data_IF_167490885741
#
_entry.id   IF_167490885741
#
_cell.length_a   1.000
_cell.length_b   1.000
_cell.length_c   1.000
_cell.angle_alpha   90.00
_cell.angle_beta   90.00
_cell.angle_gamma   90.00
#
_symmetry.space_group_name_H-M   'P 1'
#
loop_
_entity.id
_entity.type
_entity.pdbx_description
1 polymer ?
#
# COMPACT_ATOMS: atom_id res chain seq x y z
N UNK A 1 9.88 -2.58 -17.02
CA UNK A 1 9.60 -2.73 -18.45
C UNK A 1 10.31 -1.94 -19.25
N UNK A 2 10.24 -2.53 -20.58
CA UNK A 2 10.81 -1.66 -21.79
C UNK A 2 9.83 -0.69 -22.50
N UNK A 3 9.50 0.76 -22.24
CA UNK A 3 8.72 1.64 -23.15
C UNK A 3 9.09 1.54 -24.66
N UNK A 4 7.82 1.63 -25.48
CA UNK A 4 8.01 1.10 -26.88
C UNK A 4 7.70 2.80 -27.34
N UNK A 5 8.71 2.73 -28.77
CA UNK A 5 8.37 3.95 -29.43
C UNK A 5 6.91 4.48 -29.86
N UNK A 6 5.86 3.72 -29.73
CA UNK A 6 4.63 4.12 -30.13
C UNK A 6 3.66 4.62 -29.17
N UNK A 7 4.48 4.91 -28.05
CA UNK A 7 3.84 5.96 -27.07
C UNK A 7 2.81 5.38 -26.24
N UNK A 8 2.11 4.12 -26.75
CA UNK A 8 0.89 3.34 -26.17
C UNK A 8 1.26 2.26 -24.98
N UNK A 9 2.14 1.54 -26.19
CA UNK A 9 2.33 0.23 -25.51
C UNK A 9 3.80 -0.12 -24.41
N UNK A 10 3.85 -1.19 -23.86
CA UNK A 10 5.46 -1.68 -23.28
C UNK A 10 5.71 -3.12 -23.50
N UNK A 11 6.79 -3.42 -23.15
CA UNK A 11 7.33 -4.61 -23.05
C UNK A 11 8.01 -5.06 -21.56
N UNK A 12 7.95 -6.64 -21.81
CA UNK A 12 8.55 -6.82 -20.19
C UNK A 12 9.90 -6.19 -20.19
N UNK A 13 10.58 -6.39 -19.10
CA UNK A 13 12.17 -6.34 -19.11
C UNK A 13 13.32 -6.80 -20.71
N UNK A 14 14.25 -6.16 -20.92
CA UNK A 14 15.28 -7.26 -21.81
C UNK A 14 13.89 -7.79 -22.80
N UNK A 15 13.19 -7.40 -23.45
CA UNK A 15 12.33 -7.69 -24.40
C UNK A 15 12.14 -6.37 -25.98
N UNK A 16 12.20 -6.58 -27.07
CA UNK A 16 12.65 -5.63 -28.01
C UNK A 16 10.93 -5.56 -28.56
N UNK A 17 10.58 -4.22 -28.95
CA UNK A 17 9.21 -3.98 -29.36
C UNK A 17 9.23 -4.43 -30.68
N UNK A 18 8.31 -5.15 -31.41
CA UNK A 18 8.04 -5.49 -32.71
C UNK A 18 6.15 -4.68 -33.17
N UNK A 19 6.46 -3.39 -33.31
CA UNK A 19 5.77 -2.29 -33.60
C UNK A 19 4.68 -3.02 -34.51
N UNK A 20 5.17 -3.81 -35.54
CA UNK A 20 4.35 -4.11 -36.88
C UNK A 20 3.81 -5.75 -36.35
N UNK A 21 4.07 -6.09 -36.03
CA UNK A 21 3.19 -7.22 -35.35
C UNK A 21 2.24 -7.38 -33.87
N UNK A 22 2.64 -5.99 -33.15
CA UNK A 22 1.69 -5.78 -31.65
C UNK A 22 2.46 -7.17 -30.88
N UNK A 23 3.85 -7.16 -30.94
CA UNK A 23 4.01 -8.10 -29.78
C UNK A 23 5.84 -7.75 -29.88
N UNK A 24 5.94 -8.44 -28.45
CA UNK A 24 7.01 -8.01 -27.54
C UNK A 24 7.90 -9.60 -27.52
N UNK A 25 9.10 -9.07 -28.55
CA UNK A 25 10.13 -10.63 -29.08
C UNK A 25 10.94 -10.48 -27.95
N UNK A 26 11.58 -11.71 -27.80
CA UNK A 26 13.01 -12.29 -27.39
C UNK A 26 13.29 -13.51 -27.90
N UNK A 27 14.58 -13.98 -27.51
CA UNK A 27 15.15 -15.40 -27.67
C UNK A 27 14.46 -16.49 -28.02
N UNK A 28 13.50 -16.84 -27.19
CA UNK A 28 12.47 -17.89 -26.84
C UNK A 28 11.01 -17.21 -26.18
N UNK A 29 10.47 -16.32 -26.28
CA UNK A 29 9.38 -16.04 -26.49
C UNK A 29 8.73 -14.78 -26.90
N UNK A 30 7.43 -14.84 -27.88
CA UNK A 30 6.40 -13.66 -28.59
C UNK A 30 5.67 -13.37 -27.50
N UNK A 31 5.24 -12.60 -26.77
CA UNK A 31 4.34 -12.05 -25.73
C UNK A 31 3.50 -11.26 -26.66
N UNK A 32 2.35 -11.15 -26.42
CA UNK A 32 1.35 -9.54 -26.89
C UNK A 32 2.06 -8.38 -25.53
N UNK A 33 1.92 -7.51 -26.75
CA UNK A 33 2.47 -6.34 -25.75
C UNK A 33 1.41 -5.80 -25.32
N UNK A 34 1.83 -5.13 -24.01
CA UNK A 34 1.02 -4.68 -22.87
C UNK A 34 0.65 -2.91 -23.28
N UNK A 35 -0.63 -2.43 -22.93
CA UNK A 35 -1.16 -1.11 -22.97
C UNK A 35 -0.63 -0.43 -21.58
N UNK A 36 -0.35 0.70 -21.91
CA UNK A 36 0.03 2.05 -20.46
C UNK A 36 -1.26 2.30 -19.82
N UNK A 37 -1.27 2.20 -18.92
CA UNK A 37 -2.40 2.98 -18.04
C UNK A 37 -1.64 4.21 -18.13
N UNK A 38 -2.65 5.29 -17.84
CA UNK A 38 -2.54 6.45 -17.49
C UNK A 38 -2.11 6.79 -15.96
N UNK A 39 -0.97 7.41 -15.37
CA UNK A 39 -0.58 7.31 -14.18
C UNK A 39 -1.33 7.73 -13.35
N UNK A 40 -1.63 7.89 -11.85
CA UNK A 40 -2.42 8.35 -11.15
C UNK A 40 -1.56 9.79 -11.09
N UNK A 41 -2.32 11.14 -11.50
CA UNK A 41 -2.53 12.44 -11.12
C UNK A 41 -2.30 12.56 -9.32
N UNK A 42 -1.03 13.10 -8.87
CA UNK A 42 -1.03 13.64 -7.42
C UNK A 42 -2.23 14.38 -7.43
N UNK A 43 -3.48 14.41 -7.34
CA UNK A 43 -4.16 15.46 -6.86
C UNK A 43 -3.30 16.55 -5.98
N UNK A 44 -3.12 17.64 -6.28
CA UNK A 44 -2.64 19.10 -5.92
C UNK A 44 -3.86 19.40 -5.25
N UNK A 45 -4.39 19.15 -4.23
CA UNK A 45 -5.21 19.53 -2.98
C UNK A 45 -4.23 20.57 -2.17
N UNK A 46 -4.38 21.70 -2.40
CA UNK A 46 -3.86 22.74 -1.69
C UNK A 46 -5.28 22.75 -0.53
N UNK A 47 -4.41 22.55 0.74
CA UNK A 47 -5.64 22.55 1.85
C UNK A 47 -5.56 21.10 2.70
N UNK A 48 -4.67 20.52 2.79
CA UNK A 48 -5.02 19.04 3.58
C UNK A 48 -4.81 20.12 5.16
N UNK A 49 -6.11 19.42 5.46
CA UNK A 49 -6.46 18.74 7.18
C UNK A 49 -5.32 18.73 7.58
N UNK A 50 -4.40 18.65 8.16
CA UNK A 50 -3.14 17.63 8.34
C UNK A 50 -4.11 16.53 9.51
N UNK A 51 -4.28 15.61 9.36
CA UNK A 51 -5.27 14.54 10.10
C UNK A 51 -3.89 14.42 10.61
N UNK A 52 -3.31 14.36 11.90
CA UNK A 52 -2.55 14.21 12.61
C UNK A 52 -2.41 12.71 12.48
N UNK A 53 -1.35 11.95 12.53
CA UNK A 53 -1.39 10.30 12.34
C UNK A 53 -0.17 9.77 12.90
N UNK A 54 -0.07 9.09 14.03
CA UNK A 54 0.12 8.69 14.76
C UNK A 54 1.33 7.65 13.73
N UNK A 55 2.42 7.72 14.22
CA UNK A 55 3.48 6.17 13.12
C UNK A 55 3.85 5.50 13.79
N UNK A 56 3.29 3.99 13.35
CA UNK A 56 4.19 3.06 13.86
C UNK A 56 5.41 3.03 13.45
N UNK A 57 5.99 1.81 14.49
CA UNK A 57 7.44 1.53 14.09
C UNK A 57 7.93 1.04 12.31
N UNK A 58 6.68 0.52 12.26
CA UNK A 58 6.94 -0.40 10.28
C UNK A 58 6.50 0.14 9.91
N UNK A 59 6.98 1.53 9.91
CA UNK A 59 6.18 2.74 8.65
C UNK A 59 5.31 3.00 8.04
N UNK A 60 4.34 2.09 9.13
CA UNK A 60 2.82 2.18 8.77
C UNK A 60 2.13 3.60 9.91
N UNK A 61 0.76 4.19 9.79
CA UNK A 61 0.46 5.31 10.45
C UNK A 61 -1.33 4.44 10.37
N UNK A 62 -1.52 5.41 12.14
CA UNK A 62 -3.03 5.14 12.35
C UNK A 62 -3.41 6.50 12.51
N UNK A 63 -4.89 6.58 12.69
CA UNK A 63 -5.17 7.65 13.20
C UNK A 63 -5.19 8.32 14.41
N UNK A 64 -5.30 9.46 14.50
CA UNK A 64 -4.76 10.66 15.74
C UNK A 64 -5.88 9.65 16.91
N UNK A 65 -5.02 9.72 17.97
CA UNK A 65 -5.21 9.10 19.19
C UNK A 65 -5.51 7.58 18.90
N UNK A 66 -5.05 7.06 18.57
CA UNK A 66 -5.12 5.70 18.62
C UNK A 66 -3.16 5.09 18.95
N UNK A 67 -3.70 3.83 19.25
CA UNK A 67 -2.13 3.49 19.52
C UNK A 67 -1.71 2.62 18.69
N UNK A 68 -0.37 2.21 18.34
CA UNK A 68 0.03 1.02 17.06
C UNK A 68 -0.18 -0.15 18.29
N UNK A 69 -0.31 -1.15 17.79
CA UNK A 69 0.04 -2.44 18.46
C UNK A 69 -0.25 -3.44 17.55
N UNK A 70 1.49 -4.65 17.67
CA UNK A 70 1.41 -5.26 16.87
C UNK A 70 0.61 -6.82 16.68
N UNK A 71 0.69 -6.86 15.40
CA UNK A 71 -0.11 -8.00 14.91
C UNK A 71 0.86 -9.48 14.85
N UNK A 72 -0.47 -10.58 14.76
CA UNK A 72 0.27 -11.80 14.41
C UNK A 72 1.33 -12.38 13.66
N UNK A 73 1.27 -11.44 12.81
CA UNK A 73 2.42 -11.29 11.63
C UNK A 73 3.63 -10.05 11.19
N UNK A 74 4.01 -9.83 12.94
CA UNK A 74 4.48 -8.36 12.89
C UNK A 74 4.23 -7.11 12.50
N UNK A 75 3.31 -7.38 11.68
CA UNK A 75 2.63 -6.08 11.05
C UNK A 75 1.97 -5.29 12.16
N UNK A 76 1.36 -3.76 12.04
CA UNK A 76 0.81 -3.03 13.20
C UNK A 76 -0.36 -2.80 12.76
N UNK A 77 -1.53 -2.90 13.90
CA UNK A 77 -2.73 -2.65 13.80
C UNK A 77 -2.99 -0.99 14.59
N UNK A 78 -3.93 -0.25 14.49
CA UNK A 78 -4.50 0.38 15.37
C UNK A 78 -5.49 -0.21 15.96
N UNK A 79 -5.45 0.52 17.23
CA UNK A 79 -5.90 0.68 18.51
C UNK A 79 -6.76 1.89 18.77
N UNK A 80 -8.42 2.27 18.16
CA UNK A 80 -8.71 3.51 18.58
C UNK A 80 -9.05 4.12 20.04
N UNK A 81 -8.02 3.54 20.98
CA UNK A 81 -8.07 4.14 22.43
C UNK A 81 -6.69 4.73 22.59
N UNK A 82 -6.92 5.72 22.85
CA UNK A 82 -5.25 6.57 23.73
C UNK A 82 -4.51 5.52 24.47
N UNK A 83 -3.66 5.18 24.47
CA UNK A 83 -2.54 5.07 25.13
C UNK A 83 -3.14 3.33 25.50
N UNK A 84 -3.92 2.68 24.79
CA UNK A 84 -4.13 1.20 24.69
C UNK A 84 -3.35 0.02 25.47
N UNK A 85 -3.99 -0.58 25.84
CA UNK A 85 -3.25 -1.97 26.39
C UNK A 85 -3.16 -3.00 24.80
N UNK A 86 -2.17 -3.08 24.57
CA UNK A 86 -2.24 -4.49 23.45
C UNK A 86 -2.35 -5.84 23.90
N UNK A 87 -3.52 -6.52 23.61
CA UNK A 87 -3.33 -7.69 24.12
C UNK A 87 -2.94 -8.44 23.58
N UNK A 88 -2.21 -10.19 24.13
CA UNK A 88 -1.12 -11.06 23.55
C UNK A 88 -1.57 -11.79 22.62
N UNK A 89 -3.05 -11.64 22.45
CA UNK A 89 -4.19 -12.14 21.15
C UNK A 89 -3.68 -11.67 19.60
N UNK A 90 -2.86 -10.41 19.63
CA UNK A 90 -2.53 -10.07 18.75
C UNK A 90 -3.68 -9.64 17.66
N UNK A 91 -4.96 -9.25 17.91
CA UNK A 91 -5.99 -9.38 17.59
C UNK A 91 -6.85 -8.10 18.31
N UNK A 92 -6.72 -8.02 19.46
CA UNK A 92 -7.98 -6.84 20.82
C UNK A 92 -6.68 -5.88 21.06
N UNK A 93 -7.37 -5.12 21.61
CA UNK A 93 -6.93 -4.31 23.03
C UNK A 93 -7.93 -4.04 23.88
N UNK A 94 -7.67 -2.91 24.67
CA UNK A 94 -7.84 -2.70 26.04
C UNK A 94 -7.92 -1.54 26.06
N UNK A 95 -8.31 -0.17 27.02
CA UNK A 95 -8.13 0.82 27.42
C UNK A 95 -7.46 0.61 28.58
N UNK A 96 -6.51 1.99 28.79
CA UNK A 96 -5.41 2.21 29.92
C UNK A 96 -5.48 1.87 31.08
N UNK A 97 -4.67 1.44 31.85
CA UNK A 97 -5.34 0.88 33.18
C UNK A 97 -6.13 -0.33 33.42
N UNK A 98 -6.38 -1.32 32.05
CA UNK A 98 -7.37 -2.32 32.17
C UNK A 98 -6.58 -3.89 31.79
N UNK A 99 -6.75 -4.90 32.49
CA UNK A 99 -6.17 -6.38 32.02
C UNK A 99 -6.81 -6.75 30.74
N UNK A 100 -6.15 -7.29 30.15
CA UNK A 100 -7.10 -8.26 29.09
C UNK A 100 -6.97 -9.70 29.34
N UNK A 101 -8.93 -10.23 29.29
CA UNK A 101 -9.03 -11.77 29.74
C UNK A 101 -9.48 -12.33 28.02
N UNK A 102 -8.45 -12.71 27.98
CA UNK A 102 -8.19 -13.66 26.40
C UNK A 102 -9.84 -14.32 26.42
N UNK A 103 -9.76 -15.07 27.39
CA UNK A 103 -10.99 -16.10 27.78
C UNK A 103 -12.00 -15.84 27.15
N UNK A 104 -12.58 -14.94 27.77
CA UNK A 104 -13.85 -14.13 28.37
C UNK A 104 -13.45 -12.90 27.48
N UNK A 105 -12.56 -12.86 26.26
CA UNK A 105 -12.87 -11.61 25.15
C UNK A 105 -13.64 -10.25 26.12
N UNK A 106 -12.73 -10.11 27.14
CA UNK A 106 -13.04 -9.00 27.68
C UNK A 106 -11.75 -8.16 28.53
N UNK A 107 -11.86 -6.82 28.74
CA UNK A 107 -10.97 -5.77 29.14
C UNK A 107 -11.40 -5.80 30.76
N UNK A 108 -10.63 -6.29 31.56
CA UNK A 108 -10.99 -6.01 33.21
C UNK A 108 -10.39 -4.96 34.12
N UNK A 109 -10.66 -4.44 35.02
CA UNK A 109 -10.25 -3.30 36.23
C UNK A 109 -10.72 -3.73 37.79
N UNK A 110 -10.44 -3.25 38.70
CA UNK A 110 -10.59 -3.37 39.84
C UNK A 110 -11.91 -3.43 39.86
N UNK A 111 -13.01 -2.42 39.17
CA UNK A 111 -14.34 -1.94 39.60
C UNK A 111 -15.21 -2.32 38.03
N UNK A 112 -14.77 -2.53 37.11
CA UNK A 112 -15.52 -2.46 35.59
C UNK A 112 -14.89 -3.77 34.95
N UNK A 113 -15.64 -4.48 34.13
CA UNK A 113 -15.95 -5.08 32.55
C UNK A 113 -16.06 -4.43 31.60
N UNK A 114 -15.62 -4.37 30.35
CA UNK A 114 -15.44 -4.11 29.30
C UNK A 114 -15.26 -5.27 28.11
N UNK A 115 -16.32 -5.20 26.74
CA UNK A 115 -15.56 -5.84 25.54
C UNK A 115 -14.05 -5.54 25.25
N UNK A 116 -13.52 -6.20 25.15
CA UNK A 116 -12.29 -5.85 24.15
C UNK A 116 -12.71 -5.06 22.85
N UNK A 117 -11.45 -4.25 22.63
CA UNK A 117 -11.75 -3.61 21.33
C UNK A 117 -10.89 -4.01 20.19
N UNK A 118 -11.42 -4.65 18.88
CA UNK A 118 -10.36 -5.25 17.85
C UNK A 118 -9.85 -4.26 17.21
N UNK A 119 -8.27 -4.13 17.06
CA UNK A 119 -7.51 -3.65 16.13
C UNK A 119 -8.06 -3.59 14.95
N UNK A 120 -7.90 -2.30 14.08
CA UNK A 120 -7.88 -1.82 12.88
C UNK A 120 -6.73 -2.00 11.87
N UNK A 121 -6.36 -2.67 10.75
CA UNK A 121 -5.29 -2.86 9.95
C UNK A 121 -4.30 -1.44 10.41
N UNK A 122 -2.95 -1.08 10.56
CA UNK A 122 -2.41 0.02 10.21
C UNK A 122 -2.30 0.47 8.85
N UNK A 123 -2.66 1.77 8.16
CA UNK A 123 -2.21 2.03 6.85
C UNK A 123 -0.83 2.39 6.63
N UNK A 124 -0.44 1.40 5.91
CA UNK A 124 0.74 2.19 5.29
C UNK A 124 0.45 2.41 3.82
N UNK A 125 1.39 3.77 3.63
CA UNK A 125 1.14 4.39 2.36
C UNK A 125 1.75 3.02 1.28
N UNK A 126 0.91 2.71 0.02
CA UNK A 126 0.63 2.18 -0.68
C UNK A 126 2.52 2.63 -1.82
N UNK A 127 3.15 1.11 -1.41
CA UNK A 127 4.57 1.51 -2.04
C UNK A 127 4.29 2.23 -3.56
N UNK A 128 5.22 3.44 -4.19
CA UNK A 128 4.36 3.93 -5.16
C UNK A 128 5.62 4.17 -6.08
N UNK A 129 5.86 4.20 -7.08
CA UNK A 129 6.96 4.41 -8.18
C UNK A 129 6.50 6.00 -8.46
N UNK A 130 8.01 7.33 -8.32
CA UNK A 130 6.98 8.26 -8.72
C UNK A 130 8.15 8.47 -9.88
N UNK A 131 7.07 8.78 -10.99
CA UNK A 131 7.19 9.25 -12.24
C UNK A 131 8.05 10.71 -12.40
N UNK A 132 7.37 11.56 -12.11
CA UNK A 132 7.53 13.07 -11.58
C UNK A 132 7.05 13.48 -10.41
N UNK A 133 7.07 14.62 -10.42
CA UNK A 133 6.00 15.33 -9.19
C UNK A 133 4.99 15.56 -9.65
N UNK A 134 3.95 15.52 -10.24
CA UNK A 134 2.77 15.37 -10.73
C UNK A 134 2.18 14.04 -10.75
N UNK A 135 3.41 12.85 -11.09
CA UNK A 135 2.53 11.84 -11.77
C UNK A 135 3.24 10.74 -10.90
N UNK A 136 2.23 9.25 -10.23
CA UNK A 136 2.84 8.25 -9.34
C UNK A 136 2.25 7.31 -10.45
N UNK A 137 3.23 5.96 -9.82
CA UNK A 137 2.55 4.77 -10.56
C UNK A 137 2.27 3.53 -9.11
N UNK A 138 1.49 2.55 -9.04
CA UNK A 138 1.73 1.69 -8.21
C UNK A 138 2.76 0.90 -8.09
N UNK A 139 3.60 0.38 -7.03
CA UNK A 139 5.10 -0.52 -6.81
C UNK A 139 4.62 -1.57 -8.24
N UNK A 140 5.78 -2.29 -8.12
CA UNK A 140 6.06 -3.18 -9.10
C UNK A 140 6.15 -3.01 -11.04
N UNK A 141 5.34 -1.46 -11.22
CA UNK A 141 5.26 -0.85 -12.43
C UNK A 141 6.45 -0.08 -13.01
N UNK A 142 6.42 0.36 -14.05
CA UNK A 142 7.57 1.11 -14.82
C UNK A 142 6.75 2.45 -15.06
N UNK A 143 7.30 3.73 -15.33
CA UNK A 143 6.75 4.65 -15.56
C UNK A 143 7.12 4.87 -17.33
N UNK A 144 6.22 5.32 -17.98
CA UNK A 144 6.44 5.34 -19.86
C UNK A 144 5.81 6.82 -20.04
N UNK A 145 6.59 7.30 -21.13
CA UNK A 145 5.47 8.63 -21.50
C UNK A 145 4.90 8.19 -22.48
N UNK A 146 3.75 8.58 -22.87
CA UNK A 146 2.29 9.16 -23.22
C UNK A 146 2.42 9.48 -24.66
N UNK A 147 1.85 9.45 -25.76
CA UNK A 147 1.26 10.64 -26.90
C UNK A 147 1.33 11.94 -26.24
N UNK A 148 0.44 11.95 -25.34
CA UNK A 148 -0.34 13.06 -24.73
C UNK A 148 0.92 14.31 -23.83
N UNK A 149 2.02 13.38 -23.82
CA UNK A 149 3.17 14.03 -23.08
C UNK A 149 3.11 13.58 -21.40
N UNK A 150 2.52 12.84 -20.89
CA UNK A 150 1.55 12.85 -19.81
C UNK A 150 2.38 11.05 -19.43
N UNK A 151 2.47 10.92 -18.17
CA UNK A 151 2.81 9.59 -17.56
C UNK A 151 1.82 8.53 -17.74
N UNK A 152 2.47 6.97 -17.72
CA UNK A 152 1.50 5.89 -18.21
C UNK A 152 2.66 5.12 -17.16
N UNK A 153 1.51 4.05 -16.21
CA UNK A 153 2.41 2.96 -15.95
C UNK A 153 2.32 1.89 -16.83
N UNK A 154 3.14 0.79 -16.85
CA UNK A 154 3.62 -0.36 -17.54
C UNK A 154 3.12 -1.57 -16.67
N UNK A 155 2.04 -2.22 -16.50
CA UNK A 155 1.96 -3.53 -15.39
C UNK A 155 2.64 -4.25 -15.82
N UNK A 156 3.47 -4.68 -15.92
CA UNK A 156 4.17 -6.13 -15.63
C UNK A 156 4.86 -6.35 -14.50
N UNK A 157 3.59 -7.69 -13.96
CA UNK A 157 3.53 -7.99 -12.75
C UNK A 157 5.05 -8.81 -13.29
N UNK A 158 5.89 -8.96 -12.26
CA UNK A 158 7.00 -9.88 -12.53
C UNK A 158 6.77 -10.89 -12.24
N UNK A 159 6.57 -12.15 -13.45
CA UNK A 159 5.69 -13.04 -13.73
C UNK A 159 7.36 -13.94 -12.84
N UNK A 160 7.32 -13.82 -11.71
CA UNK A 160 8.51 -15.29 -11.19
C UNK A 160 7.80 -16.65 -11.76
N UNK A 161 8.34 -17.01 -12.23
CA UNK A 161 8.24 -18.92 -12.74
C UNK A 161 9.68 -19.28 -11.34
#
# INVERSE_FOLDING_TARGET
ATCCNDHVHCCPQNTQCDLVHGTCVSKDKVVPMSKKVPARMKLQTSATVQVLRTQCSDGSSCPDGSTCCELGDHSFGCCPLISAVCCGDHLHCCPFGTTCDIPHKKCVSADSETPMVKKIPALREEATVKCDDTATCPDSTTCCRLASGEWGCCPYEDVCE
#
